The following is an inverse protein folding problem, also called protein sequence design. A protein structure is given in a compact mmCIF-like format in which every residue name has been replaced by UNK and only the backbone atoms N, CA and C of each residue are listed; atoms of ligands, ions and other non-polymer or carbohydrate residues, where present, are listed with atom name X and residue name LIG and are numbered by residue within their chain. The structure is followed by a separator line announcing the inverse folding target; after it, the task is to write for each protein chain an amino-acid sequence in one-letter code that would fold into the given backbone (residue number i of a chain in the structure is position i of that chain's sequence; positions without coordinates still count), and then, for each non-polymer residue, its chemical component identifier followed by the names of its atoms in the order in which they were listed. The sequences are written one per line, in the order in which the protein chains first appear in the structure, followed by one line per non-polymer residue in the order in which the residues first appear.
data_IF_229808087567
#
_entry.id   IF_229808087567
#
_cell.length_a   1.000
_cell.length_b   1.000
_cell.length_c   1.000
_cell.angle_alpha   90.00
_cell.angle_beta   90.00
_cell.angle_gamma   90.00
#
_symmetry.space_group_name_H-M   'P 1'
#
loop_
_entity.id
_entity.type
_entity.pdbx_description
1 polymer ?
#
# COMPACT_ATOMS: atom_id res chain seq x y z
N UNK A 1 -5.00 23.65 11.53
CA UNK A 1 -5.42 23.24 10.34
C UNK A 1 -5.09 21.85 10.13
N UNK A 2 -6.60 21.32 9.92
CA UNK A 2 -6.53 19.37 9.60
C UNK A 2 -6.60 19.72 8.32
N UNK A 3 -5.16 19.02 7.37
CA UNK A 3 -4.98 19.42 6.10
C UNK A 3 -6.52 18.51 5.28
N UNK A 4 -6.85 19.22 4.26
CA UNK A 4 -7.68 19.01 3.50
C UNK A 4 -7.68 17.82 2.50
N UNK A 5 -7.74 16.54 3.32
CA UNK A 5 -7.38 14.88 2.40
C UNK A 5 -8.64 14.90 1.65
N UNK A 6 -7.85 14.78 0.08
CA UNK A 6 -8.74 14.51 -1.02
C UNK A 6 -8.31 12.79 -1.07
N UNK A 7 -9.93 12.60 -1.14
CA UNK A 7 -10.28 11.25 -1.95
C UNK A 7 -10.15 11.30 -3.25
N UNK A 8 -9.90 10.08 -3.79
CA UNK A 8 -10.54 9.72 -5.26
C UNK A 8 -10.97 8.35 -5.32
N UNK A 9 -11.37 8.37 -6.15
CA UNK A 9 -12.15 6.89 -7.05
C UNK A 9 -11.36 6.63 -7.91
N UNK A 10 -10.75 5.61 -8.30
CA UNK A 10 -10.22 5.15 -9.35
C UNK A 10 -11.29 3.82 -9.68
N UNK A 11 -12.12 3.89 -10.69
CA UNK A 11 -12.86 3.00 -11.09
C UNK A 11 -12.85 2.14 -12.72
N UNK A 12 -12.72 1.20 -13.02
CA UNK A 12 -12.66 0.71 -13.93
C UNK A 12 -12.75 -0.99 -13.70
N UNK A 13 -13.31 -1.74 -15.03
CA UNK A 13 -13.12 -3.42 -14.91
C UNK A 13 -11.69 -4.28 -14.01
N UNK A 14 -12.01 -5.43 -13.67
CA UNK A 14 -10.41 -5.85 -13.27
C UNK A 14 -9.50 -6.17 -14.67
N UNK A 15 -8.13 -5.91 -13.76
CA UNK A 15 -7.10 -6.11 -15.04
C UNK A 15 -6.41 -5.46 -15.58
N UNK A 16 -7.37 -3.87 -15.66
CA UNK A 16 -7.06 -2.69 -16.17
C UNK A 16 -6.23 -1.35 -15.41
N UNK A 17 -5.19 -2.64 -14.99
CA UNK A 17 -3.84 -1.50 -14.45
C UNK A 17 -4.41 -0.25 -13.50
N UNK A 18 -5.29 -0.97 -12.68
CA UNK A 18 -6.11 -0.09 -11.13
C UNK A 18 -4.74 -0.12 -9.88
N UNK A 19 -4.39 -1.20 -10.22
CA UNK A 19 -3.37 -1.48 -8.52
C UNK A 19 -2.12 -0.78 -9.18
N UNK A 20 -2.06 -1.48 -10.31
CA UNK A 20 -0.27 -0.67 -10.51
C UNK A 20 -0.31 1.11 -10.66
N UNK A 21 -1.28 1.78 -11.00
CA UNK A 21 -1.66 3.49 -10.97
C UNK A 21 -1.74 3.62 -9.45
N UNK A 22 -2.32 3.08 -8.24
CA UNK A 22 -2.53 3.36 -6.89
C UNK A 22 -0.34 2.63 -6.37
N UNK A 23 -0.45 2.10 -6.60
CA UNK A 23 1.43 1.78 -6.33
C UNK A 23 2.37 2.98 -7.00
N UNK A 24 2.22 3.48 -8.40
CA UNK A 24 2.95 4.25 -9.06
C UNK A 24 2.62 5.86 -8.16
N UNK A 25 1.14 6.03 -7.93
CA UNK A 25 0.98 7.10 -7.17
C UNK A 25 1.48 7.18 -6.13
N UNK A 26 1.47 5.95 -5.07
CA UNK A 26 2.16 5.90 -3.91
C UNK A 26 3.67 5.90 -3.81
N UNK A 27 4.45 5.85 -4.37
CA UNK A 27 6.06 5.63 -4.79
C UNK A 27 6.50 7.12 -5.08
N UNK A 28 5.49 8.06 -5.81
CA UNK A 28 5.23 9.74 -5.72
C UNK A 28 5.07 10.35 -4.56
N UNK A 29 4.66 9.83 -3.00
CA UNK A 29 5.12 10.23 -2.15
C UNK A 29 5.79 10.02 -1.33
N UNK A 30 6.17 10.72 -0.06
CA UNK A 30 7.33 9.90 0.89
C UNK A 30 7.35 8.85 2.19
N UNK A 31 5.81 9.19 1.71
CA UNK A 31 5.08 7.26 2.90
C UNK A 31 4.35 7.36 2.55
N UNK A 32 3.73 5.86 2.22
CA UNK A 32 2.76 5.54 1.80
C UNK A 32 2.17 3.85 2.63
N UNK A 33 1.17 3.78 2.47
CA UNK A 33 -0.02 2.51 3.05
C UNK A 33 -1.10 1.72 1.87
N UNK A 34 -0.54 0.93 0.92
CA UNK A 34 -1.42 -0.15 0.20
C UNK A 34 -2.15 -1.24 1.41
N UNK A 35 -3.40 -1.26 1.25
CA UNK A 35 -3.89 -2.69 1.43
C UNK A 35 -4.66 -2.69 0.50
N UNK A 36 -4.54 -4.14 0.54
CA UNK A 36 -4.52 -5.22 -0.65
C UNK A 36 -5.74 -6.23 -0.10
N UNK A 37 -6.74 -7.32 -0.96
CA UNK A 37 -7.27 -8.28 -0.89
C UNK A 37 -7.27 -9.24 -0.65
N UNK A 38 -5.65 -9.29 -0.54
CA UNK A 38 -5.22 -10.98 -1.04
C UNK A 38 -3.78 -10.83 -0.74
N UNK A 39 -3.22 -11.52 0.36
CA UNK A 39 -2.09 -12.20 1.10
C UNK A 39 -1.23 -12.11 -0.64
N UNK A 40 -1.51 -13.13 -1.10
CA UNK A 40 -0.54 -12.95 -2.57
C UNK A 40 -0.23 -11.79 -3.44
N UNK A 41 -0.88 -11.03 -3.31
CA UNK A 41 -0.87 -9.65 -3.85
C UNK A 41 -0.10 -8.61 -3.16
N UNK A 42 -0.34 -8.86 -1.76
CA UNK A 42 -0.04 -8.03 -0.44
C UNK A 42 1.76 -8.16 -1.07
N UNK A 43 1.98 -9.57 -1.17
CA UNK A 43 3.48 -10.12 -1.32
C UNK A 43 3.82 -9.89 -2.79
N UNK A 44 3.28 -9.63 -3.52
CA UNK A 44 3.85 -9.48 -5.09
C UNK A 44 4.47 -8.16 -4.92
N UNK A 45 3.49 -7.32 -4.38
CA UNK A 45 3.64 -5.47 -3.93
C UNK A 45 4.63 -5.22 -3.71
N UNK A 46 4.61 -6.14 -2.40
CA UNK A 46 5.90 -5.85 -1.91
C UNK A 46 7.36 -6.11 -2.15
N UNK A 47 7.60 -7.46 -2.86
CA UNK A 47 8.31 -7.86 -3.92
C UNK A 47 8.95 -7.23 -4.61
N UNK A 48 7.79 -6.27 -5.19
CA UNK A 48 8.64 -5.27 -6.56
C UNK A 48 8.90 -3.94 -6.07
N UNK A 49 7.94 -3.23 -4.55
CA UNK A 49 8.97 -2.08 -3.89
C UNK A 49 9.66 -2.58 -3.07
N UNK A 50 10.07 -3.32 -2.91
CA UNK A 50 11.63 -3.84 -2.71
C UNK A 50 12.83 -4.26 -3.47
N UNK A 51 12.30 -4.24 -4.90
CA UNK A 51 13.30 -4.47 -5.72
C UNK A 51 13.46 -2.99 -6.34
N UNK A 52 12.44 -2.02 -6.19
CA UNK A 52 12.68 -0.73 -6.77
C UNK A 52 12.98 -0.18 -5.72
N UNK A 53 12.81 -0.19 -4.81
CA UNK A 53 13.41 1.23 -3.64
C UNK A 53 14.24 0.54 -2.17
N UNK A 54 14.61 -0.63 -2.37
CA UNK A 54 15.55 -1.50 -1.61
C UNK A 54 14.54 -1.97 -0.15
N UNK A 55 14.68 -3.30 0.50
CA UNK A 55 14.49 -4.15 1.44
C UNK A 55 13.87 -2.93 2.71
N UNK A 56 14.57 -2.10 3.03
CA UNK A 56 14.85 -0.98 4.12
C UNK A 56 13.13 0.00 4.15
N UNK A 57 13.22 0.13 3.93
CA UNK A 57 12.21 1.10 3.33
C UNK A 57 10.51 0.91 3.12
N UNK A 58 10.24 -0.84 2.84
CA UNK A 58 9.26 -1.07 2.78
C UNK A 58 8.79 -2.59 3.83
N UNK A 59 7.60 -1.84 4.24
CA UNK A 59 7.21 -3.67 5.36
C UNK A 59 5.82 -4.34 4.54
N UNK A 60 6.16 -5.55 5.00
CA UNK A 60 4.72 -6.28 4.83
C UNK A 60 4.08 -6.75 6.16
N UNK A 61 3.04 -6.77 5.56
CA UNK A 61 1.74 -6.61 7.00
C UNK A 61 0.57 -7.88 6.54
N UNK A 62 0.51 -9.28 6.70
CA UNK A 62 -0.25 -9.64 6.85
C UNK A 62 -1.12 -10.53 7.83
N UNK A 63 -1.74 -11.37 8.04
CA UNK A 63 -2.36 -12.37 9.33
C UNK A 63 -1.33 -13.55 9.40
N UNK A 64 -0.37 -13.78 8.63
CA UNK A 64 0.38 -14.80 8.38
C UNK A 64 2.06 -14.30 8.69
N UNK A 65 2.41 -13.34 8.14
CA UNK A 65 3.27 -12.28 7.84
C UNK A 65 3.46 -10.87 7.96
N UNK A 66 4.55 -11.08 9.08
CA UNK A 66 4.91 -9.34 9.30
C UNK A 66 6.79 -9.39 9.34
N UNK A 67 6.93 -8.14 8.18
CA UNK A 67 8.15 -7.88 7.85
C UNK A 67 8.18 -6.47 8.07
N UNK A 68 9.22 -5.79 9.30
CA UNK A 68 8.78 -4.19 9.29
C UNK A 68 9.99 -4.01 9.59
N UNK A 69 10.76 -3.06 8.29
CA UNK A 69 12.55 -1.94 8.94
C UNK A 69 12.10 -1.23 9.74
N UNK A 70 13.42 -0.97 10.39
CA UNK A 70 13.53 0.05 11.17
C UNK A 70 13.25 1.82 10.37
N UNK A 71 13.17 1.78 9.13
CA UNK A 71 13.28 2.96 8.73
C UNK A 71 12.18 2.71 7.61
N UNK A 72 10.88 2.20 7.93
CA UNK A 72 9.69 1.55 6.80
C UNK A 72 9.57 3.05 6.19
N UNK A 73 9.21 3.66 5.26
CA UNK A 73 8.31 4.48 4.36
C UNK A 73 6.90 3.75 3.79
N UNK A 74 6.70 2.90 3.09
CA UNK A 74 6.07 2.39 2.53
C UNK A 74 5.71 0.39 3.30
N UNK A 75 4.08 0.99 3.99
CA UNK A 75 3.56 -0.55 4.25
C UNK A 75 2.80 -1.03 3.20
N UNK A 76 2.98 -2.00 2.55
CA UNK A 76 2.12 -3.34 1.99
C UNK A 76 1.56 -4.33 3.00
N UNK A 77 0.07 -4.31 3.00
CA UNK A 77 -0.70 -5.02 3.82
C UNK A 77 -2.02 -5.71 3.36
N UNK A 78 -2.62 -6.84 3.54
CA UNK A 78 -3.89 -7.02 3.43
C UNK A 78 -4.86 -5.89 4.40
N UNK A 79 -5.96 -5.76 3.75
CA UNK A 79 -6.86 -4.67 3.89
C UNK A 79 -7.10 -4.55 5.97
N UNK A 80 -7.72 -6.02 6.32
CA UNK A 80 -7.93 -6.26 7.71
C UNK A 80 -6.82 -5.99 8.28
N UNK A 81 -5.26 -6.20 8.42
CA UNK A 81 -3.69 -6.10 8.79
C UNK A 81 -3.34 -4.61 8.34
N UNK A 82 -4.27 -3.69 7.83
CA UNK A 82 -3.82 -2.37 7.71
C UNK A 82 -3.96 -1.50 9.02
N UNK A 83 -2.57 -1.17 9.09
CA UNK A 83 -2.17 -0.28 10.45
C UNK A 83 -2.80 1.18 10.34
N UNK A 84 -3.68 1.64 11.43
CA UNK A 84 -4.29 2.50 11.63
C UNK A 84 -3.54 3.72 11.77
N UNK A 85 -2.83 3.59 12.51
CA UNK A 85 -2.04 4.44 13.21
C UNK A 85 -0.70 5.22 12.38
N UNK A 86 -0.83 4.77 11.08
CA UNK A 86 0.60 5.56 10.52
C UNK A 86 0.39 6.98 9.61
N UNK A 87 1.05 7.97 10.24
CA UNK A 87 0.80 8.89 9.50
C UNK A 87 1.83 8.56 8.09
N UNK A 88 0.77 8.72 7.34
CA UNK A 88 1.18 8.64 5.85
C UNK A 88 1.02 9.78 4.85
N UNK A 89 1.45 10.30 3.97
CA UNK A 89 1.02 11.33 2.95
C UNK A 89 0.44 10.53 1.88
N UNK A 90 0.22 9.12 1.54
CA UNK A 90 -0.76 8.48 1.04
C UNK A 90 -0.93 7.15 1.46
N UNK A 91 -2.71 7.07 1.08
CA UNK A 91 -3.77 5.50 1.37
C UNK A 91 -3.85 4.96 0.17
N UNK A 92 -3.75 3.90 0.07
CA UNK A 92 -4.77 3.37 -1.03
C UNK A 92 -5.37 1.84 -0.19
N UNK A 93 -6.25 1.84 -0.59
CA UNK A 93 -7.73 0.61 -0.15
C UNK A 93 -7.66 -0.01 -1.95
N UNK A 94 -7.44 -0.83 -2.25
CA UNK A 94 -7.83 -1.85 -3.49
C UNK A 94 -8.81 -2.89 -3.34
N UNK A 95 -9.54 -2.85 -3.84
CA UNK A 95 -10.59 -3.65 -4.41
C UNK A 95 -11.90 -3.31 -3.74
N UNK A 96 -12.00 -2.13 -3.36
CA UNK A 96 -12.96 -1.30 -2.38
C UNK A 96 -14.02 -1.79 -2.17
N UNK A 97 -14.61 -2.57 -3.47
CA UNK A 97 -16.12 -3.47 -3.29
C UNK A 97 -16.60 -4.76 -2.67
N UNK A 98 -15.35 -5.05 -2.21
CA UNK A 98 -15.34 -6.04 -1.24
C UNK A 98 -15.72 -5.85 0.17
#
# INVERSE_FOLDING_TARGET
MRAQSRAVAVLGPTNTGKTHYAIERMLAYRTGVIGLPLRLLAREVYDKIRALRGPDCVALVTGEERIVPDRTQYWVCTVEAMPLEIGADFVAIDEIQL
#
